data_IF_489535229570
#
_entry.id   IF_489535229570
#
_cell.length_a   1.000
_cell.length_b   1.000
_cell.length_c   1.000
_cell.angle_alpha   90.00
_cell.angle_beta   90.00
_cell.angle_gamma   90.00
#
_symmetry.space_group_name_H-M   'P 1'
#
loop_
_entity.id
_entity.type
_entity.pdbx_description
1 polymer ?
#
# COMPACT_ATOMS: atom_id res chain seq x y z
N UNK A 1 -9.86 -40.70 -18.54
CA UNK A 1 -9.63 -40.16 -17.41
C UNK A 1 -10.96 -38.69 -17.14
N UNK A 2 -11.59 -38.87 -16.94
CA UNK A 2 -12.49 -38.37 -16.42
C UNK A 2 -12.89 -37.00 -16.30
N UNK A 3 -13.17 -36.11 -17.14
CA UNK A 3 -13.87 -34.57 -16.89
C UNK A 3 -14.20 -34.28 -15.54
N UNK A 4 -15.04 -34.96 -14.40
CA UNK A 4 -15.17 -35.05 -13.20
C UNK A 4 -13.92 -35.05 -12.52
N UNK A 5 -13.16 -35.91 -12.66
CA UNK A 5 -11.63 -36.15 -12.12
C UNK A 5 -10.79 -34.65 -12.45
N UNK A 6 -10.74 -34.23 -13.36
CA UNK A 6 -10.24 -32.37 -13.82
C UNK A 6 -11.16 -31.54 -12.85
N UNK A 7 -12.43 -31.39 -13.16
CA UNK A 7 -12.90 -30.70 -12.45
C UNK A 7 -12.30 -30.54 -10.84
N UNK A 8 -12.71 -31.95 -10.30
CA UNK A 8 -12.24 -32.16 -9.02
C UNK A 8 -10.85 -31.73 -8.51
N UNK A 9 -9.88 -31.93 -9.56
CA UNK A 9 -8.92 -31.66 -9.41
C UNK A 9 -7.66 -29.74 -9.70
N UNK A 10 -9.11 -29.62 -10.32
CA UNK A 10 -8.91 -28.05 -10.22
C UNK A 10 -9.65 -27.43 -9.56
N UNK A 11 -10.57 -27.75 -8.34
CA UNK A 11 -11.08 -27.52 -7.20
C UNK A 11 -10.19 -27.49 -6.34
N UNK A 12 -9.74 -28.72 -6.06
CA UNK A 12 -8.57 -28.93 -5.61
C UNK A 12 -7.49 -28.11 -5.49
N UNK A 13 -6.59 -27.98 -6.36
CA UNK A 13 -5.65 -26.47 -6.83
C UNK A 13 -6.23 -25.49 -6.34
N UNK A 14 -7.43 -25.22 -6.50
CA UNK A 14 -8.11 -23.84 -6.24
C UNK A 14 -8.56 -23.60 -4.94
N UNK A 15 -8.40 -24.53 -3.66
CA UNK A 15 -8.55 -24.64 -2.53
C UNK A 15 -7.44 -24.87 -2.17
N UNK A 16 -6.20 -25.64 -2.22
CA UNK A 16 -4.82 -25.34 -2.29
C UNK A 16 -4.45 -24.35 -2.36
N UNK A 17 -4.47 -23.46 -3.46
CA UNK A 17 -4.30 -21.90 -3.26
C UNK A 17 -4.83 -21.19 -2.72
N UNK A 18 -5.68 -21.25 -2.09
CA UNK A 18 -6.63 -21.18 -0.86
C UNK A 18 -5.69 -21.21 0.24
N UNK A 19 -5.01 -21.88 0.21
CA UNK A 19 -4.76 -22.88 1.55
C UNK A 19 -3.14 -21.99 1.72
N UNK A 20 -2.71 -22.05 0.33
CA UNK A 20 -1.06 -20.87 0.55
C UNK A 20 -2.01 -19.67 0.70
N UNK A 21 -2.49 -19.18 1.60
CA UNK A 21 -2.75 -18.13 2.20
C UNK A 21 -1.80 -16.43 1.89
N UNK A 22 -2.87 -15.78 0.91
CA UNK A 22 -2.02 -14.56 0.27
C UNK A 22 -0.89 -14.09 1.55
N UNK A 23 -0.04 -13.71 1.32
CA UNK A 23 0.94 -12.79 2.52
C UNK A 23 -0.04 -11.39 3.15
N UNK A 24 -0.35 -11.04 4.39
CA UNK A 24 -0.88 -9.99 4.22
C UNK A 24 0.08 -8.82 3.80
N UNK A 25 -0.58 -8.17 3.56
CA UNK A 25 0.90 -7.02 2.52
C UNK A 25 0.12 -5.38 2.85
N UNK A 26 1.05 -4.63 2.48
CA UNK A 26 0.67 -3.12 2.35
C UNK A 26 1.08 -2.78 0.47
N UNK A 27 0.53 -1.74 0.03
CA UNK A 27 0.82 -0.54 -0.67
C UNK A 27 0.86 0.54 -0.36
N UNK A 28 1.35 1.57 -1.30
CA UNK A 28 1.82 3.00 -1.12
C UNK A 28 0.99 3.20 -3.11
N UNK A 29 0.49 4.69 -2.56
CA UNK A 29 -0.05 5.16 -4.06
C UNK A 29 0.64 5.97 -3.73
N UNK A 30 0.84 7.17 -5.21
CA UNK A 30 1.00 9.03 -4.97
C UNK A 30 0.24 9.26 -6.45
N UNK A 31 -0.37 10.17 -6.18
CA UNK A 31 -0.91 11.04 -7.47
C UNK A 31 -0.49 12.51 -7.04
N UNK A 32 -0.18 12.86 -8.71
CA UNK A 32 0.32 14.03 -9.18
C UNK A 32 -0.38 14.36 -9.72
N UNK A 33 -0.83 15.63 -9.77
CA UNK A 33 -1.19 17.22 -11.06
C UNK A 33 0.23 17.41 -11.72
N UNK A 34 -0.50 17.22 -12.86
CA UNK A 34 0.99 17.89 -13.70
C UNK A 34 0.84 19.28 -14.35
N UNK A 35 2.05 19.98 -14.37
CA UNK A 35 2.13 21.68 -14.40
C UNK A 35 2.98 21.49 -15.60
N UNK A 36 2.46 22.27 -16.57
CA UNK A 36 3.31 22.29 -18.00
C UNK A 36 3.11 23.54 -18.76
N UNK A 37 4.43 23.76 -18.32
CA UNK A 37 4.66 25.71 -18.54
C UNK A 37 3.86 26.67 -17.35
N UNK A 38 3.88 25.48 -16.00
CA UNK A 38 3.11 26.38 -15.73
C UNK A 38 1.61 26.31 -15.63
N UNK A 39 1.16 25.67 -16.34
CA UNK A 39 -0.55 25.64 -16.49
C UNK A 39 -0.74 24.17 -15.65
N UNK A 40 -1.89 23.79 -15.42
CA UNK A 40 -2.32 22.09 -15.39
C UNK A 40 -3.08 21.91 -16.33
N UNK A 41 -2.46 20.76 -16.24
CA UNK A 41 -2.84 20.19 -17.56
C UNK A 41 -3.46 18.39 -17.04
N UNK A 42 -3.88 17.84 -18.14
CA UNK A 42 -4.40 16.24 -17.92
C UNK A 42 -3.27 15.58 -18.62
N UNK A 43 -2.09 14.84 -18.14
CA UNK A 43 -1.26 13.81 -18.50
C UNK A 43 -1.61 13.04 -19.98
N UNK A 44 -2.66 12.37 -19.66
CA UNK A 44 -3.32 11.90 -20.95
C UNK A 44 -3.88 13.05 -22.11
N UNK A 45 -3.92 13.65 -21.80
CA UNK A 45 -3.78 15.17 -23.49
C UNK A 45 -2.74 15.60 -24.01
N UNK A 46 -1.73 15.03 -23.09
CA UNK A 46 -0.11 15.77 -23.48
C UNK A 46 0.71 14.67 -23.81
N UNK A 47 0.45 13.39 -22.73
CA UNK A 47 1.59 12.06 -23.30
C UNK A 47 0.85 11.39 -23.88
N UNK A 48 -0.59 11.04 -23.40
CA UNK A 48 -1.10 9.65 -24.21
C UNK A 48 -1.33 8.89 -23.09
N UNK A 49 0.24 8.20 -22.80
CA UNK A 49 0.27 7.19 -21.96
C UNK A 49 2.05 7.29 -21.40
N UNK A 50 2.25 6.31 -19.82
CA UNK A 50 3.43 6.66 -19.91
C UNK A 50 4.34 6.04 -20.06
N UNK A 51 3.88 5.57 -21.68
CA UNK A 51 5.14 4.79 -22.50
C UNK A 51 5.20 6.07 -23.60
N UNK A 52 5.23 6.97 -23.42
CA UNK A 52 5.48 7.95 -24.57
C UNK A 52 6.56 9.15 -23.69
N UNK A 53 6.79 8.33 -21.57
CA UNK A 53 7.65 9.50 -21.23
C UNK A 53 8.83 8.57 -21.14
N UNK A 54 8.45 7.31 -20.68
CA UNK A 54 9.68 6.37 -19.86
C UNK A 54 10.44 5.60 -20.99
N UNK A 55 11.35 5.80 -21.45
CA UNK A 55 12.25 5.48 -22.54
C UNK A 55 12.69 3.56 -22.50
N UNK A 56 12.54 3.23 -21.70
CA UNK A 56 12.86 1.83 -20.62
C UNK A 56 11.84 0.74 -20.96
N UNK A 57 12.27 -0.56 -20.74
CA UNK A 57 11.33 -1.63 -21.32
C UNK A 57 10.15 -1.12 -20.22
N UNK A 58 8.92 -1.35 -20.35
CA UNK A 58 7.91 -1.05 -19.60
C UNK A 58 6.91 -2.70 -19.43
N UNK A 59 7.02 -3.26 -18.75
CA UNK A 59 5.71 -4.68 -18.28
C UNK A 59 4.57 -3.80 -18.26
N UNK A 60 3.51 -4.48 -19.12
CA UNK A 60 2.10 -4.02 -19.20
C UNK A 60 1.43 -4.96 -17.52
N UNK A 61 0.70 -4.13 -17.11
CA UNK A 61 0.20 -4.61 -15.86
C UNK A 61 -1.32 -4.72 -16.19
N UNK A 62 -2.06 -3.64 -16.79
CA UNK A 62 -3.70 -3.40 -16.46
C UNK A 62 -4.09 -2.19 -17.38
N UNK A 63 -4.83 -2.71 -18.64
CA UNK A 63 -5.82 -1.09 -18.85
C UNK A 63 -4.38 -0.43 -19.26
N UNK A 64 -4.08 0.99 -19.24
CA UNK A 64 -3.13 2.11 -19.23
C UNK A 64 -1.74 1.99 -18.04
N UNK A 65 -1.68 1.15 -17.13
CA UNK A 65 -0.87 1.15 -16.36
C UNK A 65 0.29 -0.03 -16.58
N UNK A 66 1.28 0.33 -16.16
CA UNK A 66 2.90 -0.11 -16.61
C UNK A 66 3.71 -0.27 -15.69
N UNK A 67 4.77 -1.49 -15.33
CA UNK A 67 5.48 -1.61 -14.35
C UNK A 67 6.82 -0.98 -14.57
N UNK A 68 7.29 -0.01 -14.08
CA UNK A 68 8.37 0.53 -13.94
C UNK A 68 9.95 -0.64 -13.61
N UNK A 69 10.88 -0.26 -14.09
CA UNK A 69 12.34 -0.67 -13.62
C UNK A 69 12.55 -0.60 -12.43
N UNK A 70 11.96 0.05 -11.67
CA UNK A 70 12.20 0.06 -10.23
C UNK A 70 11.09 -1.15 -9.64
N UNK A 71 10.29 -1.59 -10.67
CA UNK A 71 9.35 -3.08 -9.89
C UNK A 71 7.61 -1.82 -9.55
N UNK A 72 7.96 -0.53 -9.22
CA UNK A 72 6.11 0.02 -8.95
C UNK A 72 5.59 0.13 -10.22
N UNK A 73 4.26 0.81 -10.28
CA UNK A 73 3.48 0.99 -11.59
C UNK A 73 3.43 2.66 -11.85
N UNK A 74 3.22 2.64 -12.95
CA UNK A 74 2.93 3.95 -13.21
C UNK A 74 1.46 4.26 -14.21
N UNK A 75 0.63 4.79 -14.27
CA UNK A 75 -0.59 4.72 -14.86
C UNK A 75 -1.15 6.56 -15.11
N UNK A 76 -1.60 6.51 -15.84
CA UNK A 76 -2.89 8.17 -15.66
C UNK A 76 -3.97 7.89 -15.44
N UNK A 77 -4.78 8.39 -14.43
CA UNK A 77 -6.03 8.31 -13.97
C UNK A 77 -6.49 9.71 -13.54
N UNK A 78 -7.85 9.45 -14.62
CA UNK A 78 -8.63 10.96 -14.24
C UNK A 78 -7.94 12.27 -14.27
N UNK A 79 -6.90 12.75 -15.55
CA UNK A 79 -5.74 13.62 -15.44
C UNK A 79 -4.95 14.15 -14.62
N UNK A 80 -4.15 12.61 -13.62
CA UNK A 80 -3.48 12.91 -12.65
C UNK A 80 -2.58 11.69 -13.57
N UNK A 81 -1.06 11.96 -12.85
CA UNK A 81 0.07 10.99 -12.95
C UNK A 81 0.07 10.09 -11.35
N UNK A 82 -0.35 8.78 -11.59
CA UNK A 82 -0.54 7.91 -10.42
C UNK A 82 1.15 6.84 -10.63
N UNK A 83 1.81 7.00 -9.48
CA UNK A 83 2.77 5.64 -8.87
C UNK A 83 2.01 5.05 -7.93
N UNK A 84 1.75 3.51 -8.05
CA UNK A 84 2.26 2.96 -7.06
C UNK A 84 2.94 1.69 -6.87
N UNK A 85 3.38 1.35 -5.38
CA UNK A 85 4.36 0.13 -5.30
C UNK A 85 3.89 -1.32 -5.57
N UNK A 86 5.27 -1.79 -5.60
CA UNK A 86 4.52 -2.99 -5.38
C UNK A 86 3.57 -3.42 -4.40
N UNK A 87 3.23 -4.94 -3.81
CA UNK A 87 2.69 -5.42 -2.93
C UNK A 87 4.03 -5.56 -1.76
N UNK A 88 4.06 -5.17 -0.33
CA UNK A 88 5.09 -5.54 0.25
C UNK A 88 4.39 -6.53 1.51
N UNK A 89 5.36 -7.97 1.68
CA UNK A 89 4.30 -8.63 2.81
C UNK A 89 4.80 -7.81 4.30
N UNK A 90 4.03 -7.90 5.18
CA UNK A 90 3.92 -7.52 6.14
C UNK A 90 4.64 -7.90 7.14
N UNK A 91 5.94 -7.27 7.46
CA UNK A 91 7.17 -7.45 7.98
C UNK A 91 7.41 -6.28 9.33
N UNK A 92 8.16 -6.50 9.99
CA UNK A 92 9.11 -5.06 10.61
C UNK A 92 9.58 -4.84 9.53
N UNK A 93 9.93 -2.94 9.70
CA UNK A 93 9.99 -2.19 8.41
C UNK A 93 9.11 -2.10 7.36
N UNK A 94 8.21 -3.01 7.07
CA UNK A 94 7.60 -3.04 5.92
C UNK A 94 6.96 -1.74 5.19
N UNK A 95 6.58 -0.45 5.82
CA UNK A 95 6.11 0.35 5.76
C UNK A 95 7.83 1.73 4.54
N UNK A 96 8.72 1.27 5.73
CA UNK A 96 9.82 1.81 4.97
C UNK A 96 10.22 0.95 3.64
N UNK A 97 10.42 -0.34 3.60
CA UNK A 97 10.16 -1.09 2.46
C UNK A 97 9.27 -0.16 1.09
N UNK A 98 8.14 -0.23 1.64
CA UNK A 98 7.31 0.41 0.41
C UNK A 98 7.27 2.16 0.48
N UNK A 99 7.48 2.57 1.17
CA UNK A 99 8.08 4.09 1.52
C UNK A 99 9.53 4.70 0.18
N UNK A 100 10.56 3.58 0.15
CA UNK A 100 11.48 3.27 -0.64
C UNK A 100 10.90 3.13 -1.92
N UNK A 101 10.24 2.10 -2.23
CA UNK A 101 9.99 1.77 -3.45
C UNK A 101 9.36 2.60 -4.08
N UNK A 102 8.19 3.63 -3.07
CA UNK A 102 7.57 4.64 -3.93
C UNK A 102 8.07 5.76 -4.55
N UNK A 103 9.42 6.24 -3.67
CA UNK A 103 10.68 7.30 -3.62
C UNK A 103 11.35 7.06 -4.86
N UNK A 104 12.02 5.65 -4.78
CA UNK A 104 12.72 5.51 -5.95
C UNK A 104 11.61 5.56 -7.62
N UNK A 105 10.26 5.20 -7.78
CA UNK A 105 10.13 5.59 -8.58
C UNK A 105 9.20 6.87 -8.78
N UNK A 106 9.45 7.27 -8.34
CA UNK A 106 9.51 9.21 -8.13
C UNK A 106 10.53 9.16 -8.70
N UNK A 107 11.44 9.19 -8.19
CA UNK A 107 12.84 9.49 -8.90
C UNK A 107 13.21 9.61 -9.95
N UNK A 108 12.82 8.11 -10.54
CA UNK A 108 13.06 7.56 -12.06
C UNK A 108 12.21 8.35 -12.48
N UNK A 109 10.62 8.42 -12.38
CA UNK A 109 10.08 9.28 -13.34
C UNK A 109 10.64 10.64 -13.45
N UNK A 110 10.73 11.28 -12.73
CA UNK A 110 10.91 12.24 -12.47
C UNK A 110 12.54 12.42 -13.26
N UNK A 111 13.57 11.68 -13.70
CA UNK A 111 14.34 11.70 -14.42
C UNK A 111 13.95 11.58 -15.86
N UNK A 112 13.02 10.25 -16.16
CA UNK A 112 12.40 10.37 -17.39
C UNK A 112 11.84 11.60 -18.07
N UNK A 113 10.81 12.33 -16.66
CA UNK A 113 10.10 13.68 -17.41
C UNK A 113 11.25 14.60 -17.87
N UNK A 114 12.24 14.89 -16.99
CA UNK A 114 13.56 15.64 -17.52
C UNK A 114 13.98 15.12 -18.73
N UNK A 115 14.21 14.32 -19.13
CA UNK A 115 14.78 13.79 -20.18
C UNK A 115 13.88 13.98 -21.54
N UNK A 116 12.40 14.11 -20.68
CA UNK A 116 11.48 14.08 -22.12
C UNK A 116 11.16 15.83 -22.46
N UNK A 117 11.52 16.83 -21.21
CA UNK A 117 11.45 18.35 -21.11
C UNK A 117 12.49 18.70 -21.89
N UNK A 118 13.88 17.63 -22.01
CA UNK A 118 14.94 18.71 -22.55
C UNK A 118 14.59 18.13 -24.39
N UNK A 119 13.98 16.87 -24.84
CA UNK A 119 13.91 16.51 -25.87
C UNK A 119 12.92 17.75 -26.56
N UNK A 120 11.65 18.12 -25.81
CA UNK A 120 10.89 18.41 -26.36
C UNK A 120 10.29 19.78 -26.00
N UNK A 121 11.28 20.89 -25.13
CA UNK A 121 11.97 22.38 -24.75
C UNK A 121 10.46 22.69 -23.94
N UNK A 122 10.03 22.11 -23.02
CA UNK A 122 8.51 22.63 -22.27
C UNK A 122 9.35 22.31 -20.63
N UNK A 123 8.53 22.78 -19.60
CA UNK A 123 8.95 22.47 -18.64
C UNK A 123 7.60 21.41 -18.28
N UNK A 124 7.91 20.45 -16.97
CA UNK A 124 7.24 19.58 -16.50
C UNK A 124 7.11 20.11 -14.88
N UNK A 125 6.30 19.90 -14.34
CA UNK A 125 6.01 19.77 -12.50
C UNK A 125 5.40 18.89 -12.44
N UNK A 126 5.64 18.22 -11.29
CA UNK A 126 4.60 17.13 -10.59
C UNK A 126 4.35 17.41 -8.99
N UNK A 127 2.78 18.37 -9.31
CA UNK A 127 1.99 18.62 -8.23
C UNK A 127 1.97 17.74 -7.12
N UNK A 128 2.27 17.61 -6.17
CA UNK A 128 1.59 16.36 -5.02
C UNK A 128 0.47 16.49 -4.67
N UNK A 129 -0.75 15.51 -5.55
CA UNK A 129 -1.96 15.85 -4.96
C UNK A 129 -2.53 15.05 -4.02
N UNK A 130 -2.63 13.47 -4.07
CA UNK A 130 -2.72 13.04 -3.01
C UNK A 130 -1.75 11.27 -3.06
N UNK A 131 -2.02 11.23 -1.47
CA UNK A 131 -1.01 9.40 -1.04
C UNK A 131 -2.39 8.69 -0.93
N UNK A 132 -1.80 7.16 -0.94
CA UNK A 132 -3.09 6.24 -0.69
C UNK A 132 -1.89 5.28 0.19
N UNK A 133 -2.84 4.62 1.50
CA UNK A 133 -1.98 3.69 1.95
C UNK A 133 -3.19 2.31 2.60
N UNK A 134 -2.20 1.37 1.67
CA UNK A 134 -3.47 0.11 1.08
C UNK A 134 -2.72 -0.84 2.32
N UNK A 135 -3.65 -1.72 3.10
CA UNK A 135 -3.40 -2.67 4.26
C UNK A 135 -4.34 -3.58 3.78
N UNK A 136 -3.84 -4.65 3.49
CA UNK A 136 -4.42 -6.52 3.50
C UNK A 136 -5.65 -6.31 3.79
N UNK A 137 -6.94 -6.75 3.75
CA UNK A 137 -7.77 -7.06 4.50
C UNK A 137 -7.68 -8.79 4.22
N UNK A 138 -7.67 -9.81 5.04
CA UNK A 138 -7.74 -11.01 5.06
C UNK A 138 -8.04 -11.74 6.50
N UNK A 139 -9.30 -10.97 6.80
CA UNK A 139 -10.60 -11.87 7.90
C UNK A 139 -10.84 -12.87 6.71
N UNK A 140 -10.74 -14.09 7.71
CA UNK A 140 -11.05 -15.13 6.57
C UNK A 140 -12.40 -15.01 6.39
N UNK A 141 -13.60 -15.45 5.45
CA UNK A 141 -14.57 -15.08 5.13
C UNK A 141 -16.00 -15.89 6.31
N UNK A 142 -15.42 -17.25 7.01
CA UNK A 142 -15.74 -17.67 7.94
C UNK A 142 -16.41 -16.98 9.40
N UNK A 143 -15.52 -15.77 9.74
CA UNK A 143 -14.96 -15.25 10.58
C UNK A 143 -15.58 -13.84 9.94
N UNK A 144 -15.76 -13.06 8.59
CA UNK A 144 -16.43 -11.97 8.67
C UNK A 144 -18.56 -12.39 8.57
N UNK A 145 -18.57 -11.83 10.21
CA UNK A 145 -19.88 -12.36 10.45
C UNK A 145 -20.40 -10.97 10.82
N UNK A 146 -21.66 -10.21 10.48
CA UNK A 146 -21.96 -8.93 11.12
C UNK A 146 -21.16 -8.51 11.98
N UNK A 147 -20.57 -6.82 11.25
CA UNK A 147 -19.97 -5.96 12.30
C UNK A 147 -18.62 -6.69 12.47
N UNK A 148 -17.82 -7.64 10.98
CA UNK A 148 -17.09 -7.74 11.06
C UNK A 148 -16.39 -7.78 9.69
N UNK A 149 -17.25 -6.82 8.64
CA UNK A 149 -16.77 -6.89 6.90
C UNK A 149 -15.82 -5.87 7.34
N UNK A 150 -15.43 -5.57 5.81
CA UNK A 150 -14.35 -4.37 5.62
C UNK A 150 -15.31 -3.19 5.28
N UNK A 151 -16.18 -3.12 5.41
CA UNK A 151 -16.74 -1.51 5.07
C UNK A 151 -17.03 -1.26 6.39
N UNK A 152 -17.55 -2.14 7.84
CA UNK A 152 -17.56 -1.59 9.33
C UNK A 152 -16.09 -1.36 9.45
N UNK A 153 -15.38 -2.18 9.05
CA UNK A 153 -13.57 -1.75 9.32
C UNK A 153 -13.61 -0.22 9.27
N UNK A 154 -13.79 0.14 7.85
CA UNK A 154 -13.46 1.20 7.40
C UNK A 154 -14.15 2.23 8.28
N UNK A 155 -15.51 2.26 8.26
CA UNK A 155 -16.41 2.84 9.62
C UNK A 155 -15.76 3.48 10.80
N UNK A 156 -15.26 2.02 11.41
CA UNK A 156 -14.50 2.07 12.69
C UNK A 156 -13.40 3.02 12.57
N UNK A 157 -12.50 2.84 11.64
CA UNK A 157 -11.17 3.58 11.20
C UNK A 157 -11.27 4.73 11.42
N UNK A 158 -12.51 5.20 10.43
CA UNK A 158 -12.56 6.58 10.52
C UNK A 158 -12.53 7.11 11.92
N UNK A 159 -12.97 7.00 12.77
CA UNK A 159 -12.70 7.30 14.08
C UNK A 159 -11.47 7.55 14.66
N UNK A 160 -10.86 6.38 14.40
CA UNK A 160 -9.47 6.34 14.66
C UNK A 160 -8.37 6.60 14.39
N UNK A 161 -8.36 6.88 12.77
CA UNK A 161 -6.85 7.56 12.39
C UNK A 161 -6.85 9.27 11.99
N UNK A 162 -8.50 9.55 12.03
CA UNK A 162 -7.71 11.06 11.47
C UNK A 162 -6.60 11.84 12.19
N UNK A 163 -6.58 11.77 13.35
CA UNK A 163 -6.02 12.82 14.31
C UNK A 163 -4.67 12.22 14.20
N UNK A 164 -3.98 11.18 14.20
CA UNK A 164 -2.55 10.89 14.25
C UNK A 164 -2.15 11.17 12.79
N UNK A 165 -3.10 10.35 11.42
CA UNK A 165 -2.67 10.74 10.27
C UNK A 165 -2.32 12.04 9.93
N UNK A 166 -3.48 13.05 10.43
CA UNK A 166 -3.46 14.40 10.31
C UNK A 166 -2.19 15.33 10.26
N UNK A 167 -1.48 14.43 11.74
CA UNK A 167 -0.13 15.07 12.43
C UNK A 167 1.34 14.71 11.22
N UNK A 168 1.20 13.50 11.18
CA UNK A 168 1.92 12.71 9.66
C UNK A 168 1.95 12.87 8.68
N UNK A 169 0.76 13.04 7.76
CA UNK A 169 0.71 13.20 6.40
C UNK A 169 -0.20 14.60 5.88
N UNK A 170 -0.85 15.35 6.57
CA UNK A 170 -2.01 16.71 6.39
C UNK A 170 -0.54 17.84 6.69
N UNK A 171 -1.24 18.72 6.03
CA UNK A 171 -1.07 20.12 5.89
C UNK A 171 -2.16 21.50 5.89
N UNK A 172 -1.95 22.53 6.04
CA UNK A 172 -2.93 23.29 6.43
C UNK A 172 -3.74 23.28 4.93
N UNK A 173 -3.58 23.15 4.03
CA UNK A 173 -4.54 23.09 2.54
C UNK A 173 -5.04 22.13 3.01
N UNK A 174 -4.95 20.78 3.46
CA UNK A 174 -5.58 19.49 3.79
C UNK A 174 -7.51 19.66 4.19
N UNK A 175 -7.94 18.77 3.11
CA UNK A 175 -9.56 19.15 3.08
C UNK A 175 -10.16 17.89 4.14
N UNK A 176 -9.25 16.92 4.28
CA UNK A 176 -10.13 15.37 5.14
C UNK A 176 -9.10 14.28 4.93
N UNK A 177 -9.32 13.20 6.22
CA UNK A 177 -8.73 12.00 5.92
C UNK A 177 -9.87 11.08 5.28
N UNK A 178 -9.16 10.32 4.53
CA UNK A 178 -10.43 9.40 3.51
C UNK A 178 -10.18 7.69 4.69
N UNK A 179 -11.27 7.20 4.52
CA UNK A 179 -10.79 5.55 4.60
C UNK A 179 -12.09 4.55 3.80
N UNK A 180 -11.27 3.66 2.41
CA UNK A 180 -12.22 2.90 1.82
C UNK A 180 -12.38 1.54 1.95
N UNK A 181 -13.12 1.03 2.28
CA UNK A 181 -13.15 -0.17 1.63
C UNK A 181 -12.92 -0.53 0.37
N UNK A 182 -12.06 -1.85 -0.07
CA UNK A 182 -11.69 -2.55 -1.53
C UNK A 182 -11.18 -3.27 -1.97
N UNK A 183 -12.64 -4.07 -0.81
CA UNK A 183 -12.99 -5.74 -0.71
C UNK A 183 -12.41 -6.53 -0.40
N UNK A 184 -10.19 -6.44 -0.45
CA UNK A 184 -9.55 -7.46 0.06
C UNK A 184 -8.42 -6.55 0.49
N UNK A 185 -8.43 -5.12 0.80
CA UNK A 185 -7.95 -4.40 1.41
C UNK A 185 -8.55 -3.33 2.06
N UNK A 186 -8.10 -2.42 2.97
CA UNK A 186 -8.40 -1.16 3.34
C UNK A 186 -7.37 -0.15 2.49
N UNK A 187 -7.88 1.14 2.42
CA UNK A 187 -7.06 2.26 1.53
C UNK A 187 -7.46 3.60 2.75
N UNK A 188 -6.53 4.02 2.98
CA UNK A 188 -6.78 5.00 3.51
C UNK A 188 -5.99 6.49 3.25
N UNK A 189 -6.93 7.56 2.95
CA UNK A 189 -6.39 8.94 1.91
C UNK A 189 -6.15 9.75 2.50
N UNK A 190 -4.70 10.57 2.26
CA UNK A 190 -4.67 11.85 2.76
C UNK A 190 -3.76 12.48 1.40
N UNK A 191 -4.35 14.00 1.79
CA UNK A 191 -3.15 14.59 0.52
C UNK A 191 -1.57 14.16 0.73
N UNK A 192 -0.89 13.90 -0.68
CA UNK A 192 0.68 13.99 -0.33
C UNK A 192 1.60 14.51 0.24
N UNK A 193 2.10 13.80 0.64
CA UNK A 193 3.46 14.16 1.91
C UNK A 193 4.36 14.04 1.69
N UNK A 194 5.24 15.59 1.11
CA UNK A 194 6.59 15.78 0.75
C UNK A 194 7.83 15.82 1.42
N UNK A 195 7.77 14.61 2.51
CA UNK A 195 8.37 14.31 3.30
C UNK A 195 8.55 12.56 3.56
N UNK A 196 9.69 11.92 3.25
CA UNK A 196 9.23 10.31 3.06
C UNK A 196 9.62 9.62 4.12
N UNK A 197 10.07 10.41 5.64
CA UNK A 197 10.09 10.09 7.06
C UNK A 197 8.48 10.23 7.17
N UNK A 198 8.27 11.47 7.01
CA UNK A 198 6.72 12.04 7.59
C UNK A 198 5.83 10.50 6.66
N UNK A 199 5.89 10.53 5.62
CA UNK A 199 5.51 9.17 4.61
C UNK A 199 5.52 7.87 5.35
N UNK A 200 6.66 7.42 5.80
CA UNK A 200 6.90 6.38 5.97
C UNK A 200 6.13 6.30 7.41
N UNK A 201 6.47 7.10 8.36
CA UNK A 201 5.61 7.08 9.56
C UNK A 201 4.13 6.93 9.59
N UNK A 202 3.77 7.86 8.81
CA UNK A 202 1.93 7.39 8.82
C UNK A 202 1.63 6.76 8.40
N UNK A 203 2.69 5.49 7.02
CA UNK A 203 2.29 4.23 6.25
C UNK A 203 2.66 3.38 8.24
N UNK A 204 3.36 3.26 8.89
CA UNK A 204 4.44 2.42 9.59
C UNK A 204 2.44 2.63 10.82
N UNK A 205 2.31 3.95 11.42
CA UNK A 205 0.88 3.76 11.64
C UNK A 205 -0.48 2.97 11.44
N UNK A 206 -0.14 3.42 10.59
CA UNK A 206 -1.64 3.12 9.47
C UNK A 206 -1.55 1.35 9.71
N UNK A 207 -0.44 0.93 9.30
CA UNK A 207 -0.85 -0.91 9.36
C UNK A 207 -0.40 -1.22 10.93
N UNK A 208 0.08 -0.60 12.02
CA UNK A 208 -0.45 -0.93 13.16
C UNK A 208 -1.55 -1.04 13.81
N UNK A 209 -2.40 -0.53 13.08
CA UNK A 209 -3.46 0.66 14.10
C UNK A 209 -4.82 -0.28 13.58
N UNK A 210 -3.95 -0.87 11.61
CA UNK A 210 -5.28 -1.55 11.11
C UNK A 210 -5.55 -2.68 11.39
N UNK A 211 -4.03 -3.31 11.32
CA UNK A 211 -4.18 -4.65 11.77
C UNK A 211 -4.29 -4.42 13.49
N UNK A 212 -4.06 -4.08 14.33
CA UNK A 212 -4.70 -3.81 15.93
C UNK A 212 -6.23 -4.10 15.43
N UNK A 213 -6.66 -3.50 14.77
CA UNK A 213 -8.45 -3.38 15.05
C UNK A 213 -9.07 -4.38 14.21
N UNK A 214 -8.38 -5.13 12.90
CA UNK A 214 -8.74 -6.07 12.38
C UNK A 214 -8.46 -7.91 13.72
N UNK A 215 -7.73 -7.62 14.60
CA UNK A 215 -8.22 -8.61 16.06
C UNK A 215 -9.68 -8.26 17.08
N UNK A 216 -10.14 -7.55 16.79
CA UNK A 216 -11.40 -6.43 17.20
C UNK A 216 -12.57 -8.06 17.06
N UNK A 217 -12.75 -7.88 18.42
CA UNK A 217 -14.23 -8.77 18.00
C UNK A 217 -15.33 -8.48 17.54
N UNK A 218 -15.23 -7.27 16.99
CA UNK A 218 -16.33 -6.91 16.30
C UNK A 218 -15.23 -5.64 15.70
N UNK A 219 -15.88 -4.71 14.55
CA UNK A 219 -15.65 -3.49 13.94
C UNK A 219 -17.01 -2.34 14.11
N UNK A 220 -18.18 -2.62 15.05
CA UNK A 220 -19.25 -1.66 14.91
C UNK A 220 -18.50 -0.43 16.13
N UNK A 221 -18.96 0.50 15.94
CA UNK A 221 -18.70 1.87 16.93
C UNK A 221 -18.89 1.83 18.73
N UNK A 222 -19.44 0.76 18.93
CA UNK A 222 -19.51 0.33 20.41
C UNK A 222 -18.16 -0.26 20.73
N UNK A 223 -17.55 -0.67 20.24
CA UNK A 223 -16.53 -0.88 20.42
C UNK A 223 -15.24 -0.11 20.98
N UNK A 224 -15.50 0.90 20.89
CA UNK A 224 -15.37 2.45 20.84
C UNK A 224 -15.06 2.47 22.46
N UNK A 225 -16.47 2.54 22.87
CA UNK A 225 -16.60 2.31 24.22
C UNK A 225 -15.74 1.95 25.09
N UNK A 226 -15.70 0.19 24.94
CA UNK A 226 -15.14 -0.08 25.67
C UNK A 226 -13.91 -0.01 25.80
N UNK A 227 -12.99 0.81 24.96
CA UNK A 227 -11.80 0.97 24.99
C UNK A 227 -10.95 2.67 25.12
N UNK A 228 -10.15 2.53 25.55
CA UNK A 228 -9.51 3.90 26.03
C UNK A 228 -9.00 4.76 25.17
N UNK A 229 -9.85 4.98 23.95
CA UNK A 229 -9.46 5.66 22.91
C UNK A 229 -10.16 6.92 22.96
N UNK A 230 -9.64 8.23 22.54
CA UNK A 230 -9.91 9.42 22.76
C UNK A 230 -10.81 9.49 21.09
N UNK A 231 -12.50 9.69 20.97
CA UNK A 231 -12.86 9.87 19.94
C UNK A 231 -13.42 11.50 20.59
N UNK A 232 -13.57 12.46 19.38
CA UNK A 232 -14.44 13.69 19.47
C UNK A 232 -15.91 13.24 19.60
N UNK A 233 -16.48 13.78 20.75
CA UNK A 233 -18.57 13.73 20.79
C UNK A 233 -18.78 14.06 19.55
N UNK A 234 -18.36 15.65 18.97
CA UNK A 234 -19.63 15.65 17.74
C UNK A 234 -18.81 14.99 16.25
N UNK A 235 -17.77 14.22 16.27
CA UNK A 235 -17.79 13.94 14.93
C UNK A 235 -18.13 12.93 14.62
N UNK A 236 -18.70 13.26 12.95
CA UNK A 236 -19.46 12.17 12.14
C UNK A 236 -18.70 12.11 10.91
N UNK A 237 -17.98 11.10 10.32
CA UNK A 237 -17.94 11.49 9.05
C UNK A 237 -18.58 11.39 7.75
N UNK A 238 -18.61 11.87 6.82
CA UNK A 238 -19.33 11.69 5.71
C UNK A 238 -19.54 10.53 4.82
N UNK A 239 -20.07 10.07 3.67
CA UNK A 239 -19.78 9.38 2.73
C UNK A 239 -19.15 9.64 2.18
N UNK A 240 -17.70 9.20 1.44
CA UNK A 240 -17.41 9.80 0.47
C UNK A 240 -17.68 10.12 -1.27
N UNK A 241 -18.56 11.24 -1.78
CA UNK A 241 -18.86 11.36 -2.50
C UNK A 241 -18.86 10.91 -4.16
N UNK A 242 -17.70 10.02 -4.47
CA UNK A 242 -17.28 9.82 -5.64
C UNK A 242 -16.66 8.17 -5.41
N UNK A 243 -16.25 8.18 -4.10
CA UNK A 243 -14.88 7.15 -3.77
C UNK A 243 -15.44 5.33 -3.57
N UNK A 244 -16.47 5.67 -2.76
CA UNK A 244 -16.86 3.98 -1.96
C UNK A 244 -16.27 4.50 -0.69
N UNK A 245 -16.76 4.78 0.51
CA UNK A 245 -15.78 5.21 1.66
C UNK A 245 -16.60 5.89 3.02
N UNK A 246 -15.45 6.41 3.67
CA UNK A 246 -16.27 7.74 4.17
C UNK A 246 -15.23 8.55 4.68
N UNK A 247 -15.34 9.89 4.92
CA UNK A 247 -14.15 11.07 4.81
C UNK A 247 -14.31 11.82 6.15
N UNK A 248 -13.13 12.19 7.26
CA UNK A 248 -13.48 12.98 8.17
C UNK A 248 -13.13 13.98 7.39
N UNK A 249 -13.76 14.90 7.01
CA UNK A 249 -13.72 15.98 6.24
C UNK A 249 -13.73 17.11 7.34
N UNK A 250 -12.85 17.95 6.86
CA UNK A 250 -12.80 19.27 8.12
C UNK A 250 -14.38 20.14 8.57
N UNK A 251 -15.36 19.95 7.45
CA UNK A 251 -16.49 20.15 8.22
C UNK A 251 -16.83 19.04 8.81
N UNK A 252 -16.70 17.69 9.33
CA UNK A 252 -17.21 16.73 10.39
C UNK A 252 -16.66 17.09 11.59
N UNK A 253 -16.18 18.22 11.90
CA UNK A 253 -15.88 18.50 13.29
C UNK A 253 -15.94 20.25 13.90
N UNK A 254 -16.16 20.65 14.85
CA UNK A 254 -16.58 21.77 15.15
C UNK A 254 -15.83 23.14 15.60
N UNK A 255 -14.63 22.38 14.82
CA UNK A 255 -13.32 23.49 14.39
C UNK A 255 -12.46 22.60 13.34
N UNK A 256 -11.97 23.38 12.08
CA UNK A 256 -11.40 22.94 11.32
C UNK A 256 -10.09 22.43 11.96
N UNK A 257 -9.93 21.14 11.86
CA UNK A 257 -8.61 20.65 12.60
C UNK A 257 -7.40 20.62 11.83
N UNK A 258 -7.85 21.30 10.48
CA UNK A 258 -6.35 21.36 9.86
C UNK A 258 -5.57 23.01 9.70
N UNK A 259 -6.87 24.09 10.31
CA UNK A 259 -6.28 25.05 10.39
C UNK A 259 -5.84 25.96 11.92
N UNK A 260 -6.61 24.66 12.55
CA UNK A 260 -6.08 25.26 14.04
C UNK A 260 -4.76 25.08 14.86
N UNK A 261 -4.51 25.44 15.46
CA UNK A 261 -3.45 24.96 16.81
C UNK A 261 -3.57 23.88 17.09
N UNK A 262 -2.66 22.50 17.21
CA UNK A 262 -2.76 21.04 16.77
C UNK A 262 -2.72 20.99 18.84
N UNK A 263 -2.34 21.82 19.05
CA UNK A 263 -1.84 21.62 20.78
C UNK A 263 -3.07 22.69 21.47
N UNK A 264 -4.18 23.26 21.01
CA UNK A 264 -5.03 23.79 21.54
C UNK A 264 -6.06 23.24 22.20
N UNK A 265 -6.85 22.71 23.03
CA UNK A 265 -7.67 22.17 23.59
C UNK A 265 -9.19 22.35 22.86
N UNK A 266 -9.52 21.84 21.74
CA UNK A 266 -10.56 22.09 21.02
C UNK A 266 -11.56 21.24 21.00
N UNK A 267 -11.57 20.02 21.42
CA UNK A 267 -12.52 19.19 21.26
C UNK A 267 -12.82 18.53 22.65
N UNK A 268 -14.17 18.34 22.58
CA UNK A 268 -14.87 17.76 23.67
C UNK A 268 -15.09 16.48 22.86
N UNK A 269 -14.30 15.22 24.29
CA UNK A 269 -14.24 13.66 23.65
C UNK A 269 -15.78 12.95 24.21
N UNK A 270 -15.90 11.77 23.60
CA UNK A 270 -17.45 10.98 24.10
C UNK A 270 -17.79 10.94 26.08
N UNK A 271 -16.12 11.32 26.54
CA UNK A 271 -16.14 10.72 27.62
C UNK A 271 -15.85 12.31 28.92
N UNK A 272 -16.14 13.48 27.88
CA UNK A 272 -16.25 14.73 28.45
C UNK A 272 -14.97 15.20 28.73
N UNK A 273 -13.85 14.85 28.18
CA UNK A 273 -12.52 15.09 28.31
C UNK A 273 -12.43 16.46 27.17
N UNK A 274 -12.06 17.49 27.33
CA UNK A 274 -11.26 18.57 26.42
C UNK A 274 -9.53 18.68 25.84
N UNK A 275 -10.06 18.04 25.15
CA UNK A 275 -8.51 17.62 24.19
C UNK A 275 -7.98 18.42 22.98
N UNK A 276 -6.88 18.64 23.13
CA UNK A 276 -6.03 19.21 21.71
C UNK A 276 -5.78 18.35 20.50
N UNK A 277 -5.46 18.49 19.12
CA UNK A 277 -5.69 17.37 18.24
C UNK A 277 -4.54 16.51 18.36
N UNK A 278 -2.86 16.68 19.06
CA UNK A 278 -2.07 16.39 19.32
C UNK A 278 -2.33 15.18 20.75
N UNK A 279 -2.80 15.84 21.80
CA UNK A 279 -3.60 14.98 22.71
C UNK A 279 -4.24 13.60 22.53
N UNK A 280 -5.38 14.03 21.38
CA UNK A 280 -5.81 12.58 21.39
C UNK A 280 -5.00 11.65 20.35
N UNK A 281 -4.65 12.60 19.05
CA UNK A 281 -3.23 11.55 18.55
C UNK A 281 -2.45 10.86 19.38
N UNK A 282 -1.95 11.28 20.22
CA UNK A 282 -1.13 10.79 21.05
C UNK A 282 -1.51 9.47 22.02
N UNK A 283 -2.72 9.93 22.24
CA UNK A 283 -3.40 8.68 23.47
C UNK A 283 -3.64 7.54 22.40
N UNK A 284 -4.47 7.96 21.12
CA UNK A 284 -4.77 6.67 20.26
C UNK A 284 -3.43 6.22 19.93
N UNK A 285 -2.58 7.00 19.51
CA UNK A 285 -0.46 6.35 18.94
C UNK A 285 -0.37 4.90 20.59
N UNK A 286 -0.54 5.63 21.43
CA UNK A 286 -0.26 4.60 22.67
C UNK A 286 -0.83 3.60 22.72
N UNK A 287 -2.42 3.87 22.63
CA UNK A 287 -2.92 2.39 22.48
C UNK A 287 -2.53 1.40 21.62
N UNK A 288 -2.28 1.85 20.33
CA UNK A 288 -1.95 0.78 19.27
C UNK A 288 -0.34 0.76 19.71
N UNK A 289 0.80 1.35 20.40
CA UNK A 289 1.97 0.85 20.29
C UNK A 289 2.51 -0.02 20.10
N UNK A 290 1.54 -1.03 20.91
CA UNK A 290 2.64 -2.44 20.54
C UNK A 290 2.45 -2.75 19.05
N UNK A 291 1.10 -2.93 18.23
CA UNK A 291 0.89 -3.03 17.30
C UNK A 291 1.62 -2.16 16.28
N UNK A 292 2.18 -1.22 16.56
CA UNK A 292 2.50 -0.23 15.70
C UNK A 292 4.19 -0.42 16.10
N UNK A 293 4.55 -0.84 17.37
CA UNK A 293 5.79 -1.33 17.24
C UNK A 293 6.37 -3.07 16.78
N UNK A 294 5.60 -3.45 16.10
CA UNK A 294 5.73 -4.82 15.54
C UNK A 294 5.57 -4.88 14.01
N UNK A 295 5.50 -3.40 13.23
CA UNK A 295 5.67 -3.42 11.49
C UNK A 295 6.85 -2.03 11.50
N UNK A 296 7.09 -1.49 12.96
CA UNK A 296 7.43 -0.66 12.76
C UNK A 296 9.34 -0.43 12.26
N UNK A 297 9.96 0.14 11.71
CA UNK A 297 11.75 0.09 11.74
C UNK A 297 11.64 0.91 13.44
N UNK A 298 12.98 1.41 13.38
CA UNK A 298 13.57 1.89 14.88
C UNK A 298 13.52 3.31 14.57
N UNK A 299 13.65 4.35 13.04
CA UNK A 299 13.78 5.45 12.80
C UNK A 299 11.94 5.71 12.61
N UNK A 300 11.47 5.02 12.26
CA UNK A 300 9.70 5.40 12.09
C UNK A 300 9.05 5.65 13.19
N UNK A 301 9.25 4.38 14.13
CA UNK A 301 9.03 4.16 15.38
C UNK A 301 9.24 5.72 16.29
N UNK A 302 10.39 5.90 15.70
CA UNK A 302 11.15 7.83 17.17
C UNK A 302 10.40 8.63 16.52
N UNK A 303 10.20 8.67 14.95
CA UNK A 303 9.69 9.72 14.34
C UNK A 303 8.12 10.00 14.92
N UNK A 304 7.41 9.05 14.79
CA UNK A 304 6.04 8.50 15.53
C UNK A 304 5.98 9.67 16.84
N UNK A 305 6.76 8.58 17.75
CA UNK A 305 6.60 8.89 18.85
C UNK A 305 6.70 10.43 19.07
N UNK A 306 7.91 11.27 18.23
CA UNK A 306 8.71 12.84 18.75
C UNK A 306 7.38 13.55 17.98
N UNK A 307 6.85 13.24 16.77
CA UNK A 307 5.53 14.05 16.25
C UNK A 307 4.65 14.28 17.40
N UNK A 308 3.82 13.07 17.53
CA UNK A 308 2.78 12.46 18.71
C UNK A 308 3.24 13.36 20.37
N UNK A 309 4.23 14.08 20.65
CA UNK A 309 5.22 14.32 21.62
C UNK A 309 5.34 16.07 21.48
N UNK A 310 5.11 16.88 20.06
CA UNK A 310 5.88 17.23 19.69
C UNK A 310 7.66 17.88 19.81
N UNK A 311 7.94 16.92 19.66
CA UNK A 311 9.45 16.69 19.41
C UNK A 311 9.99 16.98 18.51
N UNK A 312 9.19 16.87 17.31
CA UNK A 312 9.38 16.35 15.89
C UNK A 312 8.28 17.22 14.77
N UNK A 313 8.81 18.06 14.09
CA UNK A 313 7.41 18.85 13.25
C UNK A 313 6.56 18.11 12.28
N UNK A 314 5.18 19.10 12.44
CA UNK A 314 4.51 18.12 11.69
C UNK A 314 4.20 19.57 10.49
N UNK A 315 3.79 18.46 9.51
CA UNK A 315 3.66 19.82 8.26
C UNK A 315 2.74 20.73 8.38
N UNK A 316 1.53 19.98 9.75
CA UNK A 316 0.14 20.63 9.78
C UNK A 316 0.84 21.35 11.12
N UNK A 317 1.50 21.62 11.45
CA UNK A 317 2.24 23.06 12.57
C UNK A 317 2.78 24.25 11.80
N UNK A 318 3.46 23.57 10.43
CA UNK A 318 3.42 25.32 9.28
C UNK A 318 2.91 25.90 9.22
N UNK A 319 3.18 27.36 8.89
CA UNK A 319 1.71 28.36 8.51
C UNK A 319 1.52 28.36 7.17
N UNK A 320 2.21 27.56 5.99
CA UNK A 320 1.75 27.49 5.04
C UNK A 320 2.04 25.79 4.23
N UNK A 321 1.60 25.47 3.37
CA UNK A 321 2.18 24.24 2.85
C UNK A 321 3.30 24.26 2.38
N UNK A 322 4.43 23.74 2.62
CA UNK A 322 5.57 23.41 1.81
C UNK A 322 5.85 24.15 0.05
N UNK A 323 6.76 24.35 -0.58
CA UNK A 323 6.62 24.46 -1.81
C UNK A 323 6.85 23.26 -2.22
N UNK A 324 7.68 22.28 -1.53
CA UNK A 324 8.07 20.85 -2.14
C UNK A 324 6.94 19.94 -2.35
N UNK A 325 5.32 20.72 -2.67
CA UNK A 325 4.21 20.28 -3.21
C UNK A 325 4.14 20.91 -4.41
N UNK A 326 4.83 21.84 -5.08
CA UNK A 326 4.79 21.87 -6.51
C UNK A 326 5.73 21.44 -7.02
N UNK A 327 6.65 20.91 -6.88
CA UNK A 327 7.50 20.24 -8.23
C UNK A 327 7.96 18.93 -7.28
N UNK A 328 7.41 17.73 -7.09
CA UNK A 328 7.75 16.37 -6.83
C UNK A 328 9.40 15.97 -7.41
N UNK A 329 9.87 15.41 -6.92
CA UNK A 329 11.34 14.88 -7.27
C UNK A 329 12.26 15.86 -7.76
N UNK A 330 12.12 16.83 -7.68
CA UNK A 330 12.96 17.97 -7.59
C UNK A 330 13.21 18.66 -6.39
N UNK A 331 12.12 19.22 -5.85
CA UNK A 331 11.92 20.04 -4.55
C UNK A 331 12.24 19.24 -3.42
N UNK A 332 11.55 18.12 -3.75
CA UNK A 332 11.31 16.95 -2.59
C UNK A 332 12.03 15.20 -3.14
N UNK A 333 13.09 14.33 -2.40
CA UNK A 333 13.58 13.52 -2.91
C UNK A 333 13.83 12.36 -1.97
N UNK A 334 14.39 11.41 -2.79
CA UNK A 334 14.41 10.33 -1.59
C UNK A 334 16.16 10.36 -1.24
N UNK A 335 15.77 10.84 0.25
CA UNK A 335 17.05 10.71 1.38
C UNK A 335 17.82 9.37 1.49
N UNK A 336 17.98 8.42 0.92
CA UNK A 336 18.05 6.92 1.18
C UNK A 336 17.91 7.09 2.49
N UNK A 337 16.99 6.62 3.37
CA UNK A 337 16.98 6.69 4.90
C UNK A 337 16.90 5.16 5.38
N UNK A 338 16.83 4.66 4.28
CA UNK A 338 16.90 2.58 4.26
C UNK A 338 17.72 2.27 3.21
N UNK A 339 19.18 2.49 3.14
CA UNK A 339 19.75 1.69 2.43
C UNK A 339 19.20 0.14 2.16
N UNK A 340 20.00 -0.33 1.19
CA UNK A 340 19.60 -1.63 0.73
C UNK A 340 20.31 -3.23 1.73
N UNK A 341 21.40 -2.57 2.12
CA UNK A 341 22.27 -3.64 3.04
C UNK A 341 21.60 -3.20 4.54
N UNK A 342 20.71 -2.03 5.16
CA UNK A 342 20.64 -2.23 6.46
C UNK A 342 18.96 -2.66 6.63
N UNK A 343 18.15 -2.89 5.43
CA UNK A 343 16.89 -2.79 5.28
C UNK A 343 16.79 -3.04 3.23
N UNK A 344 16.48 -4.72 3.39
CA UNK A 344 16.81 -5.46 2.05
C UNK A 344 15.14 -4.97 1.49
N UNK A 345 15.27 -5.67 0.36
CA UNK A 345 14.11 -5.49 -0.40
C UNK A 345 12.62 -6.62 0.30
N UNK A 346 11.80 -6.79 -0.11
CA UNK A 346 11.06 -7.24 0.19
C UNK A 346 10.99 -8.83 -0.65
N UNK A 347 10.29 -9.88 0.04
CA UNK A 347 10.36 -11.11 -1.13
C UNK A 347 9.69 -11.00 -2.13
N UNK A 348 8.23 -9.98 -2.15
CA UNK A 348 7.47 -10.09 -3.24
C UNK A 348 8.10 -8.86 -4.36
N UNK A 349 9.16 -8.00 -3.35
CA UNK A 349 9.54 -6.70 -4.60
C UNK A 349 10.82 -7.35 -4.92
N UNK A 350 11.28 -8.88 -4.76
CA UNK A 350 11.97 -9.28 -5.28
C UNK A 350 11.94 -10.14 -6.55
N UNK A 351 10.25 -10.64 -6.87
CA UNK A 351 10.03 -11.60 -7.35
C UNK A 351 9.43 -10.40 -8.73
N UNK A 352 8.70 -9.53 -8.13
CA UNK A 352 8.35 -8.15 -9.16
C UNK A 352 9.18 -7.92 -10.32
N UNK A 353 10.61 -7.33 -9.36
CA UNK A 353 11.43 -6.87 -9.96
C UNK A 353 12.36 -8.46 -11.18
N UNK A 354 12.45 -8.98 -10.75
CA UNK A 354 13.02 -9.98 -11.51
C UNK A 354 11.99 -10.10 -12.44
N UNK A 355 10.74 -10.61 -12.67
CA UNK A 355 9.87 -10.67 -13.28
C UNK A 355 9.54 -9.12 -14.41
N UNK A 356 9.57 -8.11 -13.96
CA UNK A 356 9.84 -7.09 -14.84
C UNK A 356 11.00 -6.55 -15.53
N UNK A 357 12.06 -7.01 -15.23
CA UNK A 357 13.21 -7.45 -16.01
C UNK A 357 13.40 -8.45 -17.09
N UNK A 358 12.49 -9.59 -16.74
CA UNK A 358 12.11 -10.17 -18.03
C UNK A 358 13.12 -11.54 -17.74
N UNK A 359 13.42 -11.94 -16.56
CA UNK A 359 14.36 -12.75 -16.13
C UNK A 359 13.47 -14.19 -16.35
N UNK A 360 13.77 -14.96 -17.03
CA UNK A 360 13.49 -16.45 -17.16
C UNK A 360 13.72 -16.98 -16.00
N UNK A 361 12.39 -18.01 -15.49
CA UNK A 361 12.52 -19.02 -14.82
C UNK A 361 12.24 -20.31 -15.36
N UNK A 362 13.04 -21.36 -14.38
CA UNK A 362 12.80 -22.65 -14.86
C UNK A 362 11.36 -23.49 -14.16
N UNK A 363 10.15 -23.54 -14.32
CA UNK A 363 9.16 -23.72 -13.57
C UNK A 363 8.14 -25.08 -14.22
N UNK A 364 7.83 -25.83 -13.51
CA UNK A 364 7.23 -26.96 -13.92
C UNK A 364 7.97 -27.54 -15.19
N UNK A 365 8.99 -28.02 -14.99
CA UNK A 365 9.76 -28.50 -15.86
C UNK A 365 10.17 -27.74 -17.57
N UNK A 366 10.42 -26.99 -17.68
CA UNK A 366 10.29 -25.96 -18.38
C UNK A 366 10.62 -24.50 -18.15
N UNK A 367 11.35 -24.25 -19.03
CA UNK A 367 11.70 -22.66 -18.49
C UNK A 367 10.57 -21.65 -19.68
N UNK A 368 10.48 -21.09 -18.71
CA UNK A 368 9.13 -19.32 -18.97
C UNK A 368 9.95 -18.26 -18.58
N UNK A 369 9.16 -17.30 -19.56
CA UNK A 369 9.77 -16.24 -19.45
C UNK A 369 8.50 -15.01 -19.04
N UNK A 370 8.67 -14.27 -17.96
CA UNK A 370 7.40 -13.37 -17.65
C UNK A 370 7.27 -12.35 -18.76
N UNK A 371 6.20 -11.69 -19.23
CA UNK A 371 5.38 -11.38 -19.92
C UNK A 371 4.00 -10.09 -19.41
N UNK A 372 4.00 -10.32 -18.52
CA UNK A 372 3.02 -9.26 -18.07
C UNK A 372 2.58 -9.50 -16.60
N UNK A 373 2.33 -8.45 -15.89
CA UNK A 373 1.60 -8.61 -14.45
C UNK A 373 0.12 -8.61 -14.72
N UNK A 374 -0.68 -9.37 -13.64
CA UNK A 374 -1.76 -9.30 -14.06
C UNK A 374 -2.54 -9.05 -12.35
N UNK A 375 -3.18 -7.71 -12.33
CA UNK A 375 -3.04 -6.97 -10.88
C UNK A 375 -2.36 -6.89 -9.78
N UNK A 376 -2.38 -6.85 -8.94
CA UNK A 376 -1.15 -6.68 -7.94
C UNK A 376 -0.47 -8.23 -7.71
N UNK A 377 -0.61 -9.00 -7.70
CA UNK A 377 0.23 -10.31 -7.10
C UNK A 377 -0.18 -11.16 -8.10
N UNK A 378 0.04 -10.80 -9.31
CA UNK A 378 0.47 -12.51 -10.20
C UNK A 378 1.25 -12.27 -11.30
N UNK A 379 2.12 -13.05 -12.14
CA UNK A 379 2.65 -12.71 -12.90
C UNK A 379 2.38 -13.48 -14.15
N UNK A 380 2.30 -13.09 -15.42
CA UNK A 380 2.10 -13.88 -16.32
C UNK A 380 3.33 -14.23 -16.85
N UNK A 381 3.27 -15.64 -17.09
CA UNK A 381 4.93 -16.77 -17.77
C UNK A 381 4.65 -17.18 -19.14
N UNK A 382 4.97 -16.92 -20.01
CA UNK A 382 4.93 -18.06 -21.46
C UNK A 382 6.28 -18.97 -21.31
N UNK A 383 5.67 -19.86 -21.39
CA UNK A 383 6.46 -21.32 -21.61
C UNK A 383 7.58 -21.50 -22.81
N UNK A 384 8.65 -21.81 -22.77
CA UNK A 384 9.50 -21.92 -23.76
C UNK A 384 9.05 -23.25 -24.92
N UNK A 385 8.78 -24.31 -24.55
CA UNK A 385 8.76 -25.77 -24.82
C UNK A 385 7.04 -25.37 -25.39
N UNK A 386 6.08 -24.72 -25.28
CA UNK A 386 4.50 -24.66 -26.40
C UNK A 386 3.78 -23.65 -26.43
N UNK A 387 4.47 -22.29 -25.81
CA UNK A 387 4.06 -21.35 -26.09
C UNK A 387 2.60 -20.77 -25.00
N UNK A 388 2.63 -21.41 -24.16
CA UNK A 388 1.09 -21.45 -23.27
C UNK A 388 1.71 -20.25 -22.14
N UNK A 389 0.46 -19.34 -21.97
CA UNK A 389 0.58 -18.64 -20.77
C UNK A 389 -0.24 -19.51 -19.49
N UNK A 390 0.82 -19.05 -18.55
CA UNK A 390 0.80 -19.82 -17.16
C UNK A 390 0.31 -18.08 -16.07
N UNK A 391 -0.24 -18.33 -15.37
CA UNK A 391 -0.14 -17.56 -14.12
C UNK A 391 -0.31 -17.66 -12.48
N UNK A 392 1.10 -17.39 -12.22
CA UNK A 392 1.82 -17.88 -10.96
C UNK A 392 1.56 -16.58 -9.90
N UNK A 393 0.54 -16.95 -8.88
CA UNK A 393 0.74 -15.68 -7.60
C UNK A 393 2.06 -15.55 -7.30
N UNK A 394 2.55 -14.19 -6.37
CA UNK A 394 3.78 -13.92 -5.68
C UNK A 394 4.02 -15.19 -4.72
N UNK A 395 3.02 -15.30 -4.10
CA UNK A 395 3.67 -16.60 -2.95
C UNK A 395 3.86 -17.84 -4.14
N UNK A 396 3.30 -18.32 -5.03
CA UNK A 396 3.51 -19.37 -6.05
C UNK A 396 5.06 -19.03 -6.46
N UNK A 397 5.35 -17.96 -6.65
CA UNK A 397 7.25 -17.73 -7.19
C UNK A 397 7.83 -18.10 -5.45
N UNK A 398 7.57 -17.40 -4.72
CA UNK A 398 8.56 -17.30 -3.86
C UNK A 398 9.45 -18.67 -3.38
N UNK A 399 8.38 -19.97 -3.42
CA UNK A 399 9.02 -21.11 -3.72
C UNK A 399 10.54 -21.17 -4.70
N UNK A 400 10.47 -19.96 -5.58
CA UNK A 400 11.50 -20.41 -6.71
C UNK A 400 12.75 -19.19 -6.44
N UNK A 401 12.51 -18.37 -5.33
CA UNK A 401 13.32 -17.00 -5.32
C UNK A 401 14.49 -17.22 -5.01
N UNK A 402 14.85 -18.06 -4.36
CA UNK A 402 16.66 -18.17 -4.26
C UNK A 402 17.11 -18.95 -5.41
N UNK A 403 16.11 -19.95 -5.96
CA UNK A 403 16.70 -20.56 -7.47
C UNK A 403 16.90 -19.91 -8.67
N UNK A 404 15.94 -18.45 -8.48
CA UNK A 404 15.95 -17.55 -9.91
C UNK A 404 16.97 -17.60 -11.00
N UNK A 405 16.65 -18.04 -12.11
CA UNK A 405 17.33 -18.21 -13.05
C UNK A 405 18.65 -18.97 -13.58
N UNK A 406 18.90 -19.70 -12.39
CA UNK A 406 19.64 -21.01 -11.95
C UNK A 406 18.84 -22.48 -12.44
N UNK A 407 17.74 -22.47 -12.72
CA UNK A 407 17.40 -23.87 -12.98
C UNK A 407 17.29 -24.55 -11.28
N UNK A 408 17.83 -24.37 -10.64
CA UNK A 408 18.09 -25.31 -9.54
C UNK A 408 16.75 -25.50 -8.96
N UNK A 409 15.52 -24.65 -8.91
CA UNK A 409 14.20 -24.38 -8.36
C UNK A 409 13.60 -25.62 -8.82
N UNK A 410 13.81 -26.46 -9.62
CA UNK A 410 12.88 -27.66 -9.89
C UNK A 410 12.97 -28.47 -8.63
N UNK A 411 14.16 -28.72 -7.63
CA UNK A 411 14.07 -29.96 -6.30
C UNK A 411 12.63 -29.57 -5.65
N UNK A 412 13.11 -28.11 -5.56
CA UNK A 412 12.21 -27.24 -4.15
C UNK A 412 10.76 -27.62 -4.31
N UNK A 413 10.17 -27.24 -5.19
CA UNK A 413 8.32 -27.47 -5.75
C UNK A 413 8.52 -29.15 -5.99
N UNK A 414 9.33 -29.97 -6.07
CA UNK A 414 8.77 -31.44 -6.05
C UNK A 414 8.67 -32.17 -4.58
N UNK A 415 9.80 -31.81 -3.51
CA UNK A 415 9.08 -31.92 -2.38
C UNK A 415 7.99 -32.09 -1.76
N UNK A 416 7.39 -30.45 -1.89
CA UNK A 416 6.09 -30.51 -1.21
C UNK A 416 4.62 -31.00 -2.13
N UNK A 417 5.06 -31.34 -3.48
CA UNK A 417 3.91 -31.89 -4.09
C UNK A 417 3.96 -33.74 -3.15
N UNK A 418 4.82 -34.20 -2.66
CA UNK A 418 5.11 -35.62 -2.36
C UNK A 418 3.94 -35.88 -0.93
N UNK A 419 4.05 -34.79 0.12
CA UNK A 419 3.35 -35.58 1.03
C UNK A 419 1.55 -34.98 0.80
N UNK A 420 1.14 -36.06 0.13
CA UNK A 420 -0.38 -36.05 0.38
C UNK A 420 -0.03 -37.87 0.41
N UNK A 421 -0.53 -38.48 1.62
CA UNK A 421 -0.50 -39.99 1.30
C UNK A 421 -1.56 -40.36 0.24
N UNK A 422 -1.12 -41.17 -0.62
CA UNK A 422 -2.10 -42.09 -1.41
C UNK A 422 -2.97 -42.92 -0.61
N UNK A 423 -4.26 -42.79 -0.81
CA UNK A 423 -5.37 -43.68 0.05
C UNK A 423 -5.17 -45.23 -0.22
N UNK A 424 -3.66 -45.48 -0.80
CA UNK A 424 -3.21 -46.67 -1.30
C UNK A 424 -2.65 -47.25 0.12
N UNK A 425 -2.24 -46.50 0.56
CA UNK A 425 -1.31 -46.50 1.67
C UNK A 425 -2.09 -47.03 2.94
N UNK A 426 -3.23 -46.25 3.12
CA UNK A 426 -4.28 -46.56 4.23
C UNK A 426 -4.88 -47.74 4.08
N UNK A 427 -4.62 -48.33 3.23
CA UNK A 427 -5.51 -49.64 3.07
C UNK A 427 -4.37 -50.99 3.42
N UNK A 428 -3.52 -50.58 3.77
CA UNK A 428 -2.37 -51.69 4.05
C UNK A 428 -2.00 -51.92 5.77
N UNK A 429 -2.87 -51.40 6.55
CA UNK A 429 -2.41 -51.38 7.90
C UNK A 429 -3.74 -51.58 8.32
N UNK A 430 -4.75 -52.16 8.19
CA UNK A 430 -5.94 -52.79 8.25
C UNK A 430 -6.16 -53.90 7.65
N UNK A 431 -5.51 -54.43 7.41
CA UNK A 431 -5.31 -56.12 7.87
C UNK A 431 -4.25 -56.53 8.44
#
# INVERSE_FOLDING_TARGET
MDAVAKKQQRRERATARRQLGQRAAIGLEAEFAVMLDGEQVKPEDVFGSPRAIVRGPLMHRVGRSYHLPTGGAVYFDTGVVEIATPMIELAPGCAARAGRSLWESIRFLREELDDWERRDGRSVQLAGFSAHYNVSFDVPAEEQRAGRTVHDLAVLLTYLLPFPVMLLAANRESTGIGVRPRGNRIEITADFTPDPALMIAAATLIVGVVREVMTWPSYELRELDARDVPVPGQFAPIPHSSRKGWVAKYTCFPANPFQSDVDVPLWDTRRGERLSLREIAGRTTRYFSRSIRQFADPVSLRLIGSVMRGRAPSLLELAERPAAYCDVGRLCTWGDLFPEHMLPRSEYEQVLLYAVQRQPLWVDDDWAEPTGVRGWTQVVFRRRGDGSRRVYSLDDLLAYLRDWGTGRGARAGRTRRRTVPSRAAARRAAR
#
